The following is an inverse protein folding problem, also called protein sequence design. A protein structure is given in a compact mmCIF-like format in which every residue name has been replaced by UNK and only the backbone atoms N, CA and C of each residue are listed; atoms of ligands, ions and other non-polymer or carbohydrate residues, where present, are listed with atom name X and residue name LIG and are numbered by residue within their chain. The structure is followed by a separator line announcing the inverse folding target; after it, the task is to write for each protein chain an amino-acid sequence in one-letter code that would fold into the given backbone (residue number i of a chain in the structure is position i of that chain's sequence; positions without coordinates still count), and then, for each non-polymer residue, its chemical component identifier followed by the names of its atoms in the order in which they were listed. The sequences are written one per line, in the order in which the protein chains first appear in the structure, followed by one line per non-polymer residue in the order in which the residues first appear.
data_IF_099492702361
#
_entry.id   IF_099492702361
#
_cell.length_a   1.000
_cell.length_b   1.000
_cell.length_c   1.000
_cell.angle_alpha   90.00
_cell.angle_beta   90.00
_cell.angle_gamma   90.00
#
_symmetry.space_group_name_H-M   'P 1'
#
loop_
_entity.id
_entity.type
_entity.pdbx_description
1 polymer ?
#
# COMPACT_ATOMS: atom_id res chain seq x y z
N UNK A 1 -7.62 -6.62 -21.80
CA UNK A 1 -6.32 -6.91 -21.48
C UNK A 1 -6.35 -7.31 -19.75
N UNK A 2 -6.29 -8.79 -19.84
CA UNK A 2 -6.10 -9.31 -18.12
C UNK A 2 -4.56 -8.63 -17.85
N UNK A 3 -5.20 -7.69 -16.90
CA UNK A 3 -4.04 -7.06 -16.10
C UNK A 3 -3.47 -7.92 -14.93
N UNK A 4 -2.29 -8.30 -15.28
CA UNK A 4 -1.67 -9.67 -14.20
C UNK A 4 -1.92 -8.99 -13.14
N UNK A 5 -1.77 -9.28 -11.88
CA UNK A 5 -1.89 -8.74 -10.42
C UNK A 5 -0.76 -7.89 -10.61
N UNK A 6 -0.10 -6.89 -10.30
CA UNK A 6 1.12 -6.44 -10.04
C UNK A 6 1.30 -6.42 -8.12
N UNK A 7 2.61 -7.22 -8.16
CA UNK A 7 3.06 -7.37 -6.52
C UNK A 7 4.32 -6.47 -5.92
N UNK A 8 3.37 -5.89 -5.04
CA UNK A 8 4.50 -4.46 -4.58
C UNK A 8 5.27 -5.06 -3.10
N UNK A 9 6.56 -4.63 -3.24
CA UNK A 9 6.87 -5.03 -1.43
C UNK A 9 7.09 -3.61 -0.72
N UNK A 10 6.39 -3.35 0.15
CA UNK A 10 6.35 -2.49 0.92
C UNK A 10 7.24 -2.57 2.34
N UNK A 11 8.23 -2.03 2.55
CA UNK A 11 9.21 -1.38 3.40
C UNK A 11 8.91 -0.42 3.96
N UNK A 12 8.80 -0.42 5.69
CA UNK A 12 8.66 1.18 6.35
C UNK A 12 9.75 0.52 7.37
N UNK A 13 10.30 1.86 7.43
CA UNK A 13 11.59 2.01 8.09
C UNK A 13 11.45 3.27 8.80
N UNK A 14 11.72 3.15 10.16
CA UNK A 14 11.72 4.74 11.17
C UNK A 14 12.79 5.30 10.32
N UNK A 15 12.35 6.66 10.40
CA UNK A 15 13.39 7.64 10.43
C UNK A 15 14.15 8.12 11.96
N UNK A 16 15.38 8.36 12.46
CA UNK A 16 16.29 8.34 13.41
C UNK A 16 15.80 10.18 13.51
N UNK A 17 16.48 10.10 14.87
CA UNK A 17 16.73 11.89 15.41
C UNK A 17 17.11 12.99 14.34
N UNK A 18 18.50 12.11 13.73
CA UNK A 18 19.03 12.76 12.79
C UNK A 18 18.91 12.57 11.03
N UNK A 19 17.32 12.09 11.24
CA UNK A 19 16.61 12.77 9.77
C UNK A 19 16.87 11.24 8.69
N UNK A 20 18.04 10.49 8.83
CA UNK A 20 18.02 9.11 8.67
C UNK A 20 17.32 7.82 8.60
N UNK A 21 17.32 7.29 7.92
CA UNK A 21 16.44 5.95 7.99
C UNK A 21 17.50 4.77 8.78
N UNK A 22 16.71 4.27 10.16
CA UNK A 22 17.55 3.98 11.23
C UNK A 22 18.28 2.74 10.13
N UNK A 23 19.13 2.02 10.90
CA UNK A 23 20.54 1.38 10.59
C UNK A 23 20.55 0.27 11.25
N UNK A 24 19.53 0.27 11.99
CA UNK A 24 19.45 -1.25 12.46
C UNK A 24 18.57 -2.31 12.18
N UNK A 25 18.08 -3.61 12.64
CA UNK A 25 16.88 -4.51 12.26
C UNK A 25 15.82 -4.08 12.54
N UNK A 26 15.43 -2.64 11.92
CA UNK A 26 14.37 -1.77 12.45
C UNK A 26 13.39 -1.17 11.31
N UNK A 27 13.49 -2.16 9.94
CA UNK A 27 12.59 -2.21 9.26
C UNK A 27 11.53 -3.14 8.93
N UNK A 28 10.35 -3.08 9.07
CA UNK A 28 8.95 -4.01 8.65
C UNK A 28 8.97 -3.76 7.20
N UNK A 29 8.57 -5.27 6.70
CA UNK A 29 8.33 -5.74 5.16
C UNK A 29 7.52 -6.91 4.92
N UNK A 30 6.63 -6.66 3.91
CA UNK A 30 5.67 -7.05 3.24
C UNK A 30 5.21 -7.02 1.98
N UNK A 31 4.88 -8.65 1.15
CA UNK A 31 4.29 -8.14 -0.50
C UNK A 31 2.89 -8.02 -0.46
N UNK A 32 2.44 -6.97 -1.08
CA UNK A 32 0.74 -7.05 -1.31
C UNK A 32 0.58 -7.20 -2.95
N UNK A 33 -0.18 -8.00 -3.08
CA UNK A 33 -0.77 -7.89 -4.32
C UNK A 33 -2.03 -7.21 -5.08
N UNK A 34 -1.56 -6.37 -6.02
CA UNK A 34 -2.78 -5.54 -6.39
C UNK A 34 -3.12 -5.24 -8.02
N UNK A 35 -4.72 -5.50 -8.07
CA UNK A 35 -4.93 -5.39 -9.70
C UNK A 35 -4.63 -3.93 -10.19
N UNK A 36 -3.89 -3.38 -9.53
CA UNK A 36 -4.03 -2.05 -10.07
C UNK A 36 -2.46 -1.23 -10.07
N UNK A 37 -2.13 -0.68 -10.87
CA UNK A 37 -0.79 0.32 -10.80
C UNK A 37 -1.06 1.62 -9.65
N UNK A 38 0.23 1.00 -8.74
CA UNK A 38 -0.28 1.88 -7.83
C UNK A 38 0.62 3.60 -8.01
N UNK A 39 1.54 3.13 -8.84
CA UNK A 39 2.20 4.46 -9.70
C UNK A 39 1.40 5.54 -10.70
N UNK A 40 0.71 4.75 -11.25
CA UNK A 40 -0.76 5.20 -12.46
C UNK A 40 -1.59 6.17 -11.18
N UNK A 41 -2.23 5.26 -10.15
CA UNK A 41 -3.22 5.87 -9.26
C UNK A 41 -2.08 7.31 -8.64
N UNK A 42 -1.17 6.67 -8.17
CA UNK A 42 -0.41 8.06 -7.36
C UNK A 42 -0.56 9.33 -8.14
N UNK A 43 -0.03 9.12 -9.78
CA UNK A 43 -0.03 10.50 -10.51
C UNK A 43 -1.50 10.68 -10.79
N UNK A 44 -2.36 9.76 -10.82
CA UNK A 44 -4.11 10.02 -11.44
C UNK A 44 -4.58 11.35 -9.84
N UNK A 45 -3.96 11.03 -8.93
CA UNK A 45 -4.49 11.47 -7.68
C UNK A 45 -3.54 13.05 -7.59
N UNK A 46 -2.85 13.89 -8.36
CA UNK A 46 -1.88 14.66 -8.43
C UNK A 46 -3.09 16.26 -8.06
N UNK A 47 -4.01 15.71 -8.82
CA UNK A 47 -4.82 16.91 -8.90
C UNK A 47 -6.23 17.12 -7.56
N UNK A 48 -5.81 16.35 -6.30
CA UNK A 48 -6.36 16.06 -5.29
C UNK A 48 -6.19 17.13 -4.23
N UNK A 49 -6.68 18.44 -4.19
CA UNK A 49 -6.43 19.76 -3.60
C UNK A 49 -6.38 19.81 -2.11
N UNK A 50 -5.82 20.61 -1.31
CA UNK A 50 -5.33 20.32 0.00
C UNK A 50 -4.73 19.18 0.66
N UNK A 51 -4.18 18.26 -0.17
CA UNK A 51 -2.95 17.22 0.19
C UNK A 51 -1.72 17.66 0.09
N UNK A 52 -0.33 17.11 0.33
CA UNK A 52 0.98 17.28 -0.03
C UNK A 52 1.21 16.38 -1.11
N UNK A 53 2.26 16.05 -1.68
CA UNK A 53 2.45 15.08 -2.29
C UNK A 53 2.85 13.20 -1.41
N UNK A 54 3.45 13.47 -0.52
CA UNK A 54 3.75 12.51 0.54
C UNK A 54 2.19 12.04 1.21
N UNK A 55 1.25 13.02 1.44
CA UNK A 55 0.09 12.73 1.54
C UNK A 55 -0.87 12.03 0.92
N UNK A 56 -0.50 12.69 -0.41
CA UNK A 56 -1.46 11.64 -1.47
C UNK A 56 -1.01 10.32 -1.95
N UNK A 57 0.40 10.43 -1.50
CA UNK A 57 0.60 9.13 -1.91
C UNK A 57 0.93 8.21 -0.58
N UNK A 58 0.66 8.60 0.56
CA UNK A 58 0.07 7.83 1.46
C UNK A 58 -1.32 7.70 1.93
N UNK A 59 -2.21 8.22 1.24
CA UNK A 59 -3.70 8.06 1.29
C UNK A 59 -3.75 6.94 0.09
N UNK A 60 -3.04 7.09 -1.11
CA UNK A 60 -3.65 6.04 -2.55
C UNK A 60 -2.78 4.75 -1.88
N UNK A 61 -2.07 4.63 -1.32
CA UNK A 61 -1.22 3.39 -0.98
C UNK A 61 -2.00 2.97 0.32
N UNK A 62 -2.19 3.58 1.25
CA UNK A 62 -2.92 2.83 2.15
C UNK A 62 -4.29 2.61 2.35
N UNK A 63 -5.12 3.15 1.31
CA UNK A 63 -6.73 2.48 1.13
C UNK A 63 -6.62 1.67 -0.05
N UNK A 64 -5.56 1.14 -1.01
CA UNK A 64 -5.03 -0.18 -1.73
C UNK A 64 -4.40 -1.40 -0.66
N UNK A 65 -3.81 -0.84 0.49
CA UNK A 65 -4.12 -1.85 1.67
C UNK A 65 -4.85 -2.30 1.98
N UNK A 66 -5.82 -1.49 2.60
CA UNK A 66 -6.71 -1.75 3.22
C UNK A 66 -7.97 -2.59 2.37
N UNK A 67 -8.32 -2.03 1.53
CA UNK A 67 -9.04 -2.62 0.19
C UNK A 67 -8.49 -4.27 0.35
N UNK A 68 -7.99 -4.38 -0.06
CA UNK A 68 -7.24 -6.00 -0.21
C UNK A 68 -7.31 -6.61 0.88
N UNK A 69 -7.09 -6.29 2.72
CA UNK A 69 -7.40 -6.45 3.49
C UNK A 69 -8.93 -7.16 3.70
N UNK A 70 -9.90 -6.23 3.68
CA UNK A 70 -10.99 -6.13 3.64
C UNK A 70 -11.38 -7.22 2.28
N UNK A 71 -10.88 -7.30 0.85
CA UNK A 71 -11.39 -8.20 -0.02
C UNK A 71 -11.24 -9.58 0.58
N UNK A 72 -10.08 -9.59 1.33
CA UNK A 72 -9.43 -11.41 1.54
C UNK A 72 -10.47 -11.92 2.70
N UNK A 73 -10.62 -10.86 3.87
CA UNK A 73 -11.57 -11.11 4.88
C UNK A 73 -12.92 -11.90 4.52
N UNK A 74 -13.70 -11.09 3.53
CA UNK A 74 -14.96 -11.55 2.87
C UNK A 74 -14.79 -12.67 2.08
N UNK A 75 -13.50 -13.19 1.40
CA UNK A 75 -13.04 -14.59 1.11
C UNK A 75 -13.32 -15.44 2.08
N UNK A 76 -12.88 -15.49 3.48
CA UNK A 76 -12.42 -16.46 4.78
C UNK A 76 -13.41 -16.46 5.07
N UNK A 77 -14.63 -15.61 5.14
CA UNK A 77 -16.18 -15.32 5.66
C UNK A 77 -16.77 -16.97 5.17
N UNK A 78 -16.81 -16.70 3.64
CA UNK A 78 -17.22 -17.79 2.56
C UNK A 78 -17.47 -19.15 2.71
N UNK A 79 -15.77 -19.00 3.20
CA UNK A 79 -15.15 -20.42 3.24
C UNK A 79 -15.17 -21.48 4.98
N UNK A 80 -15.68 -20.37 5.31
CA UNK A 80 -16.22 -21.16 6.97
C UNK A 80 -17.15 -21.54 7.32
N UNK A 81 -18.05 -21.64 6.06
CA UNK A 81 -19.71 -22.15 6.19
C UNK A 81 -20.23 -23.31 5.13
N UNK A 82 -19.11 -23.83 4.43
CA UNK A 82 -19.18 -24.94 3.48
C UNK A 82 -18.36 -26.23 4.32
#
# INVERSE_FOLDING_TARGET
MSSSPQRYRVTVTPIERDGLPCRGRCSIEFDQACSEDWMRMVEGTQRLHGFSGDERTALVIGLRLLDGLARRARMVDFRGYA
#
